data_IF_109050880427
#
_entry.id   IF_109050880427
#
_cell.length_a   1.000
_cell.length_b   1.000
_cell.length_c   1.000
_cell.angle_alpha   90.00
_cell.angle_beta   90.00
_cell.angle_gamma   90.00
#
_symmetry.space_group_name_H-M   'P 1'
#
loop_
_entity.id
_entity.type
_entity.pdbx_description
1 polymer ?
#
# COMPACT_ATOMS: atom_id res chain seq x y z
N UNK A 1 -14.08 -6.71 -8.22
CA UNK A 1 -13.10 -6.83 -7.92
C UNK A 1 -12.55 -5.73 -7.89
N UNK A 2 -11.08 -5.65 -7.25
CA UNK A 2 -10.55 -4.32 -7.57
C UNK A 2 -9.39 -4.14 -8.24
N UNK A 3 -9.00 -3.60 -8.44
CA UNK A 3 -7.66 -3.39 -9.72
C UNK A 3 -6.86 -2.69 -9.14
N UNK A 4 -5.34 -3.20 -8.60
CA UNK A 4 -4.53 -2.56 -7.62
C UNK A 4 -3.07 -2.66 -8.97
N UNK A 5 -3.12 -1.24 -8.96
CA UNK A 5 -2.05 -0.42 -9.55
C UNK A 5 -0.64 -0.10 -9.15
N UNK A 6 0.89 -0.77 -9.05
CA UNK A 6 1.52 0.27 -8.29
C UNK A 6 2.03 1.07 -9.17
N UNK A 7 2.80 2.49 -8.40
CA UNK A 7 3.67 3.43 -8.68
C UNK A 7 4.96 2.79 -8.83
N UNK A 8 5.78 3.62 -9.22
CA UNK A 8 7.24 3.64 -9.82
C UNK A 8 8.10 3.60 -8.33
N UNK A 9 7.63 4.33 -7.12
CA UNK A 9 8.06 4.29 -6.12
C UNK A 9 7.97 3.49 -5.29
N UNK A 10 6.24 2.82 -5.12
CA UNK A 10 6.00 1.72 -4.79
C UNK A 10 6.90 0.60 -5.01
N UNK A 11 6.78 0.03 -6.27
CA UNK A 11 7.53 -0.98 -7.08
C UNK A 11 9.28 -0.83 -6.81
N UNK A 12 10.09 -0.16 -7.04
CA UNK A 12 11.04 0.17 -6.19
C UNK A 12 11.33 -0.12 -4.92
N UNK A 13 10.65 0.44 -3.88
CA UNK A 13 10.13 0.10 -2.60
C UNK A 13 10.69 -1.19 -2.43
N UNK A 14 9.41 -2.27 -2.98
CA UNK A 14 9.00 -3.47 -2.95
C UNK A 14 10.39 -4.33 -2.89
N UNK A 15 11.03 -3.56 -4.49
CA UNK A 15 11.98 -4.55 -4.61
C UNK A 15 13.27 -4.64 -3.73
N UNK A 16 13.37 -3.60 -3.03
CA UNK A 16 14.60 -3.60 -1.97
C UNK A 16 14.42 -4.37 -0.93
N UNK A 17 13.11 -5.08 -0.48
CA UNK A 17 13.24 -5.98 0.42
C UNK A 17 13.34 -6.93 0.51
N UNK A 18 13.54 -7.96 1.60
CA UNK A 18 13.94 -9.19 1.19
C UNK A 18 12.90 -10.07 1.09
N UNK A 19 12.63 -11.18 0.31
CA UNK A 19 11.11 -11.82 0.36
C UNK A 19 10.26 -12.12 1.14
N UNK A 20 10.40 -12.40 2.11
CA UNK A 20 9.88 -12.28 3.07
C UNK A 20 8.97 -11.50 3.41
N UNK A 21 9.47 -10.19 3.42
CA UNK A 21 8.66 -8.52 3.34
C UNK A 21 8.36 -8.28 2.75
N UNK A 22 8.75 -8.49 0.75
CA UNK A 22 8.12 -8.50 -0.11
C UNK A 22 6.56 -9.08 0.09
N UNK A 23 6.49 -10.71 0.61
CA UNK A 23 5.14 -11.59 0.23
C UNK A 23 4.10 -11.33 1.59
N UNK A 24 4.70 -10.13 2.33
CA UNK A 24 3.89 -9.47 3.45
C UNK A 24 3.41 -8.37 3.20
N UNK A 25 4.12 -7.72 2.04
CA UNK A 25 3.19 -6.51 1.92
C UNK A 25 2.12 -6.62 0.74
N UNK A 26 2.58 -7.36 -0.31
CA UNK A 26 1.83 -7.96 -0.98
C UNK A 26 0.12 -8.40 -0.72
N UNK A 27 0.57 -9.32 0.24
CA UNK A 27 -0.79 -10.13 0.72
C UNK A 27 -1.39 -9.42 1.71
N UNK A 28 -0.74 -8.24 2.24
CA UNK A 28 -2.06 -6.72 3.09
C UNK A 28 -2.54 -6.06 2.07
N UNK A 29 -1.82 -5.59 0.60
CA UNK A 29 -2.18 -4.91 -0.38
C UNK A 29 -2.99 -5.42 -1.07
N UNK A 30 -3.15 -7.01 -1.51
CA UNK A 30 -4.10 -7.94 -2.17
C UNK A 30 -5.57 -7.68 -1.62
N UNK A 31 -5.97 -7.70 -0.04
CA UNK A 31 -6.78 -7.34 0.31
C UNK A 31 -7.61 -5.79 0.26
N UNK A 32 -6.85 -4.89 0.13
CA UNK A 32 -7.60 -3.84 -0.40
C UNK A 32 -8.25 -3.63 -0.83
N UNK A 33 -9.47 -2.53 -0.80
CA UNK A 33 -9.68 -1.41 0.65
C UNK A 33 -10.33 -2.35 1.69
N UNK A 34 -10.72 -3.55 1.44
CA UNK A 34 -11.59 -4.19 2.37
C UNK A 34 -11.06 -4.58 3.61
N UNK A 35 -9.38 -4.89 3.95
CA UNK A 35 -8.97 -5.42 5.31
C UNK A 35 -7.91 -4.29 5.41
N UNK A 36 -7.37 -4.43 7.09
CA UNK A 36 -6.30 -4.21 6.94
C UNK A 36 -6.97 -2.71 8.16
N UNK A 37 -5.19 -2.41 9.19
CA UNK A 37 -5.69 -1.08 9.45
C UNK A 37 -5.21 0.23 8.13
N UNK A 38 -6.30 0.46 7.89
CA UNK A 38 -6.21 1.97 6.92
C UNK A 38 -7.15 2.85 7.41
N UNK A 39 -6.49 3.81 7.12
CA UNK A 39 -6.65 5.37 7.92
C UNK A 39 -6.78 6.04 6.57
N UNK A 40 -8.03 7.30 6.36
CA UNK A 40 -7.45 8.56 6.01
C UNK A 40 -6.36 8.60 6.21
N UNK A 41 -5.99 9.83 5.25
CA UNK A 41 -4.73 10.77 5.38
C UNK A 41 -5.07 12.10 6.11
N UNK A 42 -4.41 13.08 6.98
CA UNK A 42 -4.91 14.19 7.42
C UNK A 42 -4.07 15.09 6.44
N UNK A 43 -4.83 15.85 5.65
CA UNK A 43 -4.70 17.34 5.17
C UNK A 43 -4.34 17.24 3.86
N UNK A 44 -4.54 15.72 3.66
CA UNK A 44 -4.21 15.11 2.25
C UNK A 44 -5.53 13.94 2.20
N UNK A 45 -5.82 13.64 0.34
CA UNK A 45 -6.39 12.75 -0.25
C UNK A 45 -5.87 11.41 0.24
N UNK A 46 -6.53 10.72 -0.01
CA UNK A 46 -6.09 9.41 0.11
C UNK A 46 -6.12 8.50 1.85
N UNK A 47 -5.34 7.78 1.39
CA UNK A 47 -5.42 6.36 2.32
C UNK A 47 -3.93 5.92 2.71
N UNK A 48 -3.76 5.69 4.14
CA UNK A 48 -2.27 4.63 4.39
C UNK A 48 -2.97 3.32 4.71
N UNK A 49 -2.10 1.96 4.39
CA UNK A 49 -2.32 0.93 4.96
C UNK A 49 -1.36 0.98 6.09
N UNK A 50 -1.70 -0.01 7.04
CA UNK A 50 -0.63 -0.24 7.78
C UNK A 50 0.02 -1.43 7.73
N UNK A 51 1.44 -2.06 7.37
CA UNK A 51 1.96 -3.46 7.48
C UNK A 51 3.05 -3.54 8.00
N UNK A 52 2.99 -4.08 9.43
CA UNK A 52 4.26 -4.07 10.92
C UNK A 52 4.77 -2.97 10.49
N UNK A 53 6.12 -2.45 10.37
CA UNK A 53 7.32 -1.96 10.02
C UNK A 53 7.09 -0.81 9.24
N UNK A 54 5.86 -0.91 8.24
CA UNK A 54 5.88 -0.10 6.75
C UNK A 54 4.29 0.67 7.04
N UNK A 55 4.18 1.83 5.96
CA UNK A 55 3.29 2.46 5.31
C UNK A 55 2.93 2.24 4.10
N UNK A 56 1.97 2.01 3.36
CA UNK A 56 1.37 1.74 1.79
C UNK A 56 0.73 3.27 2.09
N UNK A 57 0.77 4.11 1.42
CA UNK A 57 -0.16 5.05 0.43
C UNK A 57 -0.62 4.63 -0.41
N UNK A 58 -2.23 4.77 -0.65
CA UNK A 58 -2.52 4.76 -1.83
C UNK A 58 -4.04 5.44 -2.20
N UNK A 59 -4.70 5.29 -3.20
CA UNK A 59 -6.05 6.14 -3.26
C UNK A 59 -7.01 5.09 -4.01
N UNK A 60 -8.39 5.33 -4.12
CA UNK A 60 -9.19 4.55 -4.25
C UNK A 60 -9.86 5.48 -5.52
N UNK A 61 -10.03 4.86 -6.83
CA UNK A 61 -10.55 5.67 -7.98
C UNK A 61 -11.75 4.39 -8.52
N UNK A 62 -12.57 4.66 -7.73
CA UNK A 62 -13.59 3.58 -8.43
C UNK A 62 -13.40 1.79 -7.88
N UNK A 63 -13.05 1.45 -8.97
CA UNK A 63 -12.57 0.03 -9.04
C UNK A 63 -11.05 -0.26 -8.67
N UNK A 64 -10.17 0.76 -8.79
CA UNK A 64 -9.12 0.87 -9.36
C UNK A 64 -8.29 1.32 -7.96
N UNK A 65 -7.12 0.56 -7.35
CA UNK A 65 -6.18 0.78 -6.47
C UNK A 65 -5.35 1.44 -6.55
N UNK A 66 -4.78 2.74 -6.60
CA UNK A 66 -3.42 2.88 -6.93
C UNK A 66 -2.39 3.31 -5.52
N UNK A 67 -1.31 2.46 -5.51
CA UNK A 67 -0.81 2.04 -4.49
C UNK A 67 0.55 3.88 -5.40
N UNK A 68 0.67 4.57 -4.48
CA UNK A 68 1.23 5.67 -4.45
C UNK A 68 2.53 5.63 -4.21
N UNK A 69 2.98 4.93 -2.69
CA UNK A 69 3.90 5.22 -2.24
C UNK A 69 4.16 3.81 -1.61
N UNK A 70 5.49 3.56 -1.08
CA UNK A 70 5.39 2.28 0.47
C UNK A 70 6.42 2.88 0.82
N UNK A 71 6.96 2.81 2.42
CA UNK A 71 7.96 3.52 3.21
C UNK A 71 7.64 2.82 4.58
N UNK A 72 8.98 3.23 5.31
CA UNK A 72 9.24 2.55 6.78
C UNK A 72 8.41 3.36 7.49
N UNK A 73 7.87 2.96 8.55
CA UNK A 73 7.22 3.70 9.31
C UNK A 73 8.41 4.60 10.12
N UNK A 74 8.73 5.73 9.83
CA UNK A 74 9.54 6.55 10.13
C UNK A 74 10.19 6.62 11.44
#
# INVERSE_FOLDING_TARGET
MFQIIYGKKAIKFLKKQDKPTQKCLMTAISRLPLEGDIKKLQGASGYRLRVGNFRVLFDVNGVIIDIIDIGNRG
#
